data_IF_480577364372
#
_entry.id   IF_480577364372
#
_cell.length_a   1.000
_cell.length_b   1.000
_cell.length_c   1.000
_cell.angle_alpha   90.00
_cell.angle_beta   90.00
_cell.angle_gamma   90.00
#
_symmetry.space_group_name_H-M   'P 1'
#
loop_
_entity.id
_entity.type
_entity.pdbx_description
1 polymer ?
#
# COMPACT_ATOMS: atom_id res chain seq x y z
N UNK A 1 8.23 -14.42 -26.81
CA UNK A 1 7.10 -13.71 -26.16
C UNK A 1 7.26 -12.27 -25.71
N UNK A 2 7.01 -11.38 -26.61
CA UNK A 2 7.57 -9.85 -26.25
C UNK A 2 6.58 -9.76 -24.62
N UNK A 3 7.71 -9.60 -23.53
CA UNK A 3 7.30 -8.77 -22.13
C UNK A 3 6.87 -7.82 -22.40
N UNK A 4 5.78 -7.53 -22.24
CA UNK A 4 5.20 -6.40 -22.10
C UNK A 4 5.62 -5.58 -20.79
N UNK A 5 6.26 -4.47 -21.12
CA UNK A 5 7.18 -3.61 -19.86
C UNK A 5 5.69 -3.12 -19.27
N UNK A 6 5.26 -4.06 -18.28
CA UNK A 6 4.05 -3.24 -17.42
C UNK A 6 4.83 -2.20 -16.34
N UNK A 7 5.10 -1.45 -16.98
CA UNK A 7 5.46 0.06 -16.00
C UNK A 7 6.71 -1.07 -14.94
N UNK A 8 7.53 0.62 -13.83
CA UNK A 8 8.22 0.22 -13.08
C UNK A 8 8.09 -0.47 -12.28
N UNK A 9 7.45 -1.69 -11.72
CA UNK A 9 7.14 -2.08 -10.86
C UNK A 9 8.51 -2.80 -9.71
N UNK A 10 7.78 -2.79 -8.55
CA UNK A 10 9.23 -3.17 -7.45
C UNK A 10 8.53 -4.08 -6.72
N UNK A 11 9.06 -5.44 -7.08
CA UNK A 11 8.81 -6.49 -6.37
C UNK A 11 9.02 -6.28 -4.71
N UNK A 12 8.39 -6.23 -3.63
CA UNK A 12 8.38 -6.23 -2.20
C UNK A 12 8.51 -7.21 -1.75
N UNK A 13 9.07 -7.61 -1.06
CA UNK A 13 8.62 -9.17 0.15
C UNK A 13 8.45 -8.57 1.74
N UNK A 14 7.22 -8.95 2.08
CA UNK A 14 6.45 -8.48 3.18
C UNK A 14 6.65 -9.83 4.15
N UNK A 15 6.20 -9.57 5.22
CA UNK A 15 5.88 -10.92 6.46
C UNK A 15 4.79 -10.27 6.93
N UNK A 16 4.10 -11.40 7.15
CA UNK A 16 2.42 -11.16 7.28
C UNK A 16 2.27 -11.98 8.69
N UNK A 17 1.64 -12.20 10.14
CA UNK A 17 1.23 -13.16 11.18
C UNK A 17 0.48 -14.09 10.01
N UNK A 18 0.52 -15.52 10.66
CA UNK A 18 -0.14 -16.72 10.11
C UNK A 18 -1.31 -16.47 9.77
N UNK A 19 -1.78 -16.10 10.89
CA UNK A 19 -3.08 -16.20 10.73
C UNK A 19 -3.59 -15.14 9.79
N UNK A 20 -2.85 -14.07 9.37
CA UNK A 20 -3.50 -12.88 8.38
C UNK A 20 -3.26 -13.95 6.62
N UNK A 21 -2.24 -14.55 6.92
CA UNK A 21 -2.15 -15.26 5.55
C UNK A 21 -3.23 -16.23 5.63
N UNK A 22 -3.74 -17.00 6.13
CA UNK A 22 -5.15 -18.10 6.31
C UNK A 22 -5.98 -17.05 5.72
N UNK A 23 -6.40 -16.01 6.63
CA UNK A 23 -7.25 -15.03 5.63
C UNK A 23 -7.51 -14.86 4.46
N UNK A 24 -5.69 -14.41 3.78
CA UNK A 24 -5.68 -14.13 2.61
C UNK A 24 -5.79 -15.47 1.60
N UNK A 25 -5.55 -16.58 1.81
CA UNK A 25 -5.42 -17.31 1.22
C UNK A 25 -7.35 -17.87 0.97
N UNK A 26 -7.64 -17.69 1.82
CA UNK A 26 -9.82 -17.93 1.78
C UNK A 26 -10.26 -16.56 0.69
N UNK A 27 -9.79 -15.41 1.00
CA UNK A 27 -9.86 -14.36 -0.08
C UNK A 27 -9.69 -14.29 -1.28
N UNK A 28 -8.04 -14.94 -1.72
CA UNK A 28 -7.67 -15.28 -2.93
C UNK A 28 -8.29 -16.03 -3.85
N UNK A 29 -8.79 -17.58 -3.02
CA UNK A 29 -9.81 -18.57 -3.33
C UNK A 29 -11.09 -18.20 -3.44
N UNK A 30 -11.60 -17.11 -2.87
CA UNK A 30 -13.36 -17.18 -3.23
C UNK A 30 -13.27 -15.95 -4.18
N UNK A 31 -12.29 -15.07 -4.68
CA UNK A 31 -12.03 -14.30 -5.52
C UNK A 31 -11.60 -14.80 -7.16
N UNK A 32 -10.83 -15.96 -7.20
CA UNK A 32 -10.18 -16.68 -8.18
C UNK A 32 -8.75 -15.67 -7.99
N UNK A 33 -8.45 -15.28 -7.46
CA UNK A 33 -7.14 -14.50 -7.96
C UNK A 33 -6.13 -14.27 -7.22
N UNK A 34 -4.80 -14.16 -7.55
CA UNK A 34 -3.72 -14.28 -6.78
C UNK A 34 -3.46 -13.65 -5.85
N UNK A 35 -2.55 -14.13 -4.61
CA UNK A 35 -2.44 -13.00 -3.27
C UNK A 35 -2.00 -11.86 -3.54
N UNK A 36 -1.07 -11.58 -4.55
CA UNK A 36 -0.51 -10.07 -4.68
C UNK A 36 -1.16 -9.43 -5.28
N UNK A 37 -2.49 -9.80 -6.23
CA UNK A 37 -3.31 -8.83 -6.65
C UNK A 37 -4.12 -9.00 -5.53
N UNK A 38 -4.90 -9.54 -4.67
CA UNK A 38 -5.61 -9.11 -3.48
C UNK A 38 -4.68 -8.63 -2.94
N UNK A 39 -3.48 -8.55 -1.88
CA UNK A 39 -3.11 -7.46 -1.33
C UNK A 39 -2.93 -5.90 -2.15
N UNK A 40 -2.81 -6.00 -3.61
CA UNK A 40 -2.39 -4.71 -4.26
C UNK A 40 -3.96 -4.02 -4.08
N UNK A 41 -4.91 -4.64 -4.22
CA UNK A 41 -6.33 -4.03 -4.82
C UNK A 41 -6.38 -3.79 -2.93
N UNK A 42 -6.22 -4.22 -2.03
CA UNK A 42 -6.48 -3.84 -0.26
C UNK A 42 -5.59 -2.21 -0.50
N UNK A 43 -4.33 -2.74 -0.49
CA UNK A 43 -3.04 -1.65 -0.44
C UNK A 43 -3.94 -0.25 -1.14
N UNK A 44 -4.05 -0.46 -2.50
CA UNK A 44 -4.62 0.42 -3.58
C UNK A 44 -6.27 0.92 -2.94
N UNK A 45 -6.73 0.67 -2.37
CA UNK A 45 -8.31 1.16 -2.07
C UNK A 45 -7.80 1.86 -0.25
N UNK A 46 -7.34 1.25 0.22
CA UNK A 46 -6.35 2.15 1.75
C UNK A 46 -5.72 3.24 1.50
N UNK A 47 -4.64 3.27 0.15
CA UNK A 47 -4.12 4.34 0.06
C UNK A 47 -5.06 5.39 -0.54
N UNK A 48 -6.13 5.15 -1.63
CA UNK A 48 -7.12 6.20 -1.79
C UNK A 48 -7.68 7.10 -0.64
N UNK A 49 -8.46 6.31 0.37
CA UNK A 49 -9.07 6.52 1.66
C UNK A 49 -8.10 7.72 2.06
N UNK A 50 -7.00 7.78 2.41
CA UNK A 50 -5.87 8.50 2.78
C UNK A 50 -6.18 10.01 2.42
N UNK A 51 -6.46 10.82 2.86
CA UNK A 51 -6.34 12.18 2.34
C UNK A 51 -4.40 12.56 2.66
N UNK A 52 -3.52 12.26 1.74
CA UNK A 52 -2.32 12.71 2.10
C UNK A 52 -2.23 14.02 2.23
N UNK A 53 -2.69 15.11 1.95
CA UNK A 53 -2.90 16.93 1.41
C UNK A 53 -3.12 17.44 2.67
N UNK A 54 -3.91 16.81 3.62
CA UNK A 54 -3.93 16.98 5.06
C UNK A 54 -3.40 16.52 6.21
N UNK A 55 -2.30 15.35 5.89
CA UNK A 55 -1.69 14.73 6.49
C UNK A 55 -0.16 16.22 6.52
N UNK A 56 0.19 17.16 5.81
CA UNK A 56 1.37 17.54 5.81
C UNK A 56 1.28 18.73 6.08
N UNK A 57 0.03 19.23 7.25
CA UNK A 57 -0.18 20.22 7.95
C UNK A 57 0.13 20.16 9.45
N UNK A 58 0.86 19.07 9.90
CA UNK A 58 1.20 18.66 10.97
C UNK A 58 2.61 18.23 11.24
N UNK A 59 3.53 19.07 10.26
CA UNK A 59 4.63 19.22 10.72
C UNK A 59 4.95 20.67 11.43
N UNK A 60 4.80 20.81 12.46
CA UNK A 60 4.80 21.44 13.62
C UNK A 60 5.97 22.76 13.32
N UNK A 61 5.86 24.11 12.19
CA UNK A 61 6.43 24.62 12.26
C UNK A 61 7.24 25.41 13.45
N UNK A 62 8.35 24.91 13.75
CA UNK A 62 9.36 24.86 15.07
C UNK A 62 9.02 26.74 15.01
N UNK A 63 8.63 27.28 16.25
CA UNK A 63 8.74 28.65 16.34
C UNK A 63 9.96 29.41 16.33
N UNK A 64 11.39 28.97 15.79
CA UNK A 64 12.28 29.65 15.73
C UNK A 64 12.62 30.30 14.26
N UNK A 65 11.54 30.31 13.14
CA UNK A 65 11.72 30.69 12.42
C UNK A 65 11.27 32.42 11.86
N UNK A 66 10.65 33.02 13.48
CA UNK A 66 10.17 34.22 13.16
C UNK A 66 10.66 35.16 14.10
N UNK A 67 11.88 34.98 13.95
CA UNK A 67 13.11 35.81 14.69
C UNK A 67 14.24 36.05 13.87
N UNK A 68 14.72 36.68 12.77
CA UNK A 68 15.59 37.44 12.34
C UNK A 68 14.96 38.29 11.28
#
# INVERSE_FOLDING_TARGET
MPQVHRGDRKATTVRFPVDDMKALDRLAAVQGNDRGQVIVGIIHEYLKSLDFESMSYSQEALPIARAS
#
